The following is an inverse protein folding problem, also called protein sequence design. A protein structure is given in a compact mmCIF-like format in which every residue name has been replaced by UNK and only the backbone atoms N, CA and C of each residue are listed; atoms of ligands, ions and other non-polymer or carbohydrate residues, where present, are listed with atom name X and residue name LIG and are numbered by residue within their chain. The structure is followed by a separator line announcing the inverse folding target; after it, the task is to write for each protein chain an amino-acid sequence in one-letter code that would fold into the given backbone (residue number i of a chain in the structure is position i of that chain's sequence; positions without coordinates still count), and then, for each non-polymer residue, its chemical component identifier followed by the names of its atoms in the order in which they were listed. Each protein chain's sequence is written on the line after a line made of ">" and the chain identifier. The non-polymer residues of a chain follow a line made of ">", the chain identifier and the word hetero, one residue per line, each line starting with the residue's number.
data_IF_337552708549
#
_entry.id   IF_337552708549
#
_cell.length_a   1.000
_cell.length_b   1.000
_cell.length_c   1.000
_cell.angle_alpha   90.00
_cell.angle_beta   90.00
_cell.angle_gamma   90.00
#
_symmetry.space_group_name_H-M   'P 1'
#
loop_
_entity.id
_entity.type
_entity.pdbx_description
1 polymer ?
#
# COMPACT_ATOMS: atom_id res chain seq x y z
N UNK A 1 78.07 -52.25 13.63
CA UNK A 1 78.69 -51.49 12.54
C UNK A 1 77.28 -50.45 12.29
N UNK A 2 77.37 -49.52 12.68
CA UNK A 2 76.50 -48.41 12.75
C UNK A 2 76.00 -47.89 11.29
N UNK A 3 75.25 -48.00 11.13
CA UNK A 3 74.74 -47.84 9.53
C UNK A 3 74.00 -46.64 9.48
N UNK A 4 74.93 -45.38 9.13
CA UNK A 4 74.60 -44.19 9.15
C UNK A 4 73.64 -43.59 7.73
N UNK A 5 73.74 -44.43 7.17
CA UNK A 5 72.56 -43.92 5.90
C UNK A 5 71.03 -44.31 6.31
N UNK A 6 70.90 -45.34 6.99
CA UNK A 6 69.40 -45.48 7.83
C UNK A 6 69.01 -44.92 8.49
N UNK A 7 69.83 -44.29 9.36
CA UNK A 7 69.41 -42.91 10.31
C UNK A 7 69.24 -41.56 9.59
N UNK A 8 70.01 -41.10 8.77
CA UNK A 8 69.72 -40.20 8.03
C UNK A 8 68.10 -40.35 7.35
N UNK A 9 68.45 -41.21 6.33
CA UNK A 9 66.64 -41.86 5.81
C UNK A 9 65.57 -41.76 6.42
N UNK A 10 65.68 -42.53 7.98
CA UNK A 10 64.85 -42.13 8.92
C UNK A 10 64.27 -40.35 9.34
N UNK A 11 65.50 -40.05 9.70
CA UNK A 11 65.51 -38.40 9.81
C UNK A 11 64.82 -37.45 8.60
N UNK A 12 64.87 -37.86 7.55
CA UNK A 12 64.29 -37.03 6.27
C UNK A 12 63.16 -37.60 6.05
N UNK A 13 62.32 -38.63 6.54
CA UNK A 13 61.35 -39.06 6.43
C UNK A 13 60.06 -38.78 7.28
N UNK A 14 60.93 -38.71 8.56
CA UNK A 14 60.11 -37.63 9.63
C UNK A 14 60.06 -36.48 9.38
N UNK A 15 61.20 -35.57 8.72
CA UNK A 15 61.06 -34.27 8.44
C UNK A 15 59.89 -34.09 6.91
N UNK A 16 59.92 -34.51 6.57
CA UNK A 16 59.05 -34.79 5.35
C UNK A 16 57.91 -34.85 5.93
N UNK A 17 57.40 -35.88 6.54
CA UNK A 17 55.89 -35.86 7.23
C UNK A 17 55.77 -34.89 8.05
N UNK A 18 56.35 -34.39 8.68
CA UNK A 18 56.13 -33.04 9.42
C UNK A 18 55.49 -31.69 8.23
N UNK A 19 57.00 -31.62 7.60
CA UNK A 19 56.39 -30.00 6.64
C UNK A 19 55.45 -30.90 5.93
N UNK A 20 54.75 -31.87 5.39
CA UNK A 20 53.74 -31.84 4.54
C UNK A 20 52.65 -31.67 5.79
N UNK A 21 52.51 -32.28 6.82
CA UNK A 21 51.24 -31.94 8.19
C UNK A 21 51.46 -30.50 8.28
N UNK A 22 52.32 -29.50 8.35
CA UNK A 22 52.47 -28.55 8.40
C UNK A 22 51.78 -27.10 7.43
N UNK A 23 52.38 -27.73 6.15
CA UNK A 23 51.81 -27.38 4.86
C UNK A 23 50.10 -27.57 4.57
N UNK A 24 49.79 -28.79 4.90
CA UNK A 24 48.15 -29.25 5.20
C UNK A 24 47.78 -28.24 5.92
N UNK A 25 47.57 -27.93 7.36
CA UNK A 25 47.48 -26.99 7.99
C UNK A 25 47.14 -26.02 7.69
N UNK A 26 48.36 -25.55 7.11
CA UNK A 26 48.20 -23.73 6.74
C UNK A 26 46.96 -23.87 5.53
N UNK A 27 47.08 -24.58 4.58
CA UNK A 27 46.30 -24.59 3.16
C UNK A 27 44.36 -24.57 4.27
N UNK A 28 44.23 -25.77 4.94
CA UNK A 28 42.94 -25.83 5.59
C UNK A 28 42.90 -24.16 6.53
N UNK A 29 43.89 -23.81 7.42
CA UNK A 29 43.42 -22.28 7.43
C UNK A 29 43.14 -21.17 6.93
N UNK A 30 43.66 -21.29 5.55
CA UNK A 30 43.34 -20.40 4.47
C UNK A 30 42.10 -20.47 3.98
N UNK A 31 41.20 -21.83 3.89
CA UNK A 31 39.93 -22.27 3.68
C UNK A 31 39.06 -21.63 4.03
N UNK A 32 39.38 -22.06 5.88
CA UNK A 32 38.50 -21.90 6.80
C UNK A 32 38.24 -20.21 6.77
N UNK A 33 39.50 -19.20 6.57
CA UNK A 33 39.56 -18.10 6.98
C UNK A 33 38.74 -17.50 5.23
N UNK A 34 39.05 -17.81 4.21
CA UNK A 34 38.22 -17.39 3.20
C UNK A 34 36.71 -18.16 3.30
N UNK A 35 35.88 -18.81 3.72
CA UNK A 35 34.47 -19.40 4.37
C UNK A 35 34.21 -18.35 5.31
N UNK A 36 34.89 -18.12 6.42
CA UNK A 36 34.50 -17.21 7.28
C UNK A 36 34.58 -15.44 6.68
N UNK A 37 35.49 -15.09 5.94
CA UNK A 37 35.49 -13.58 5.24
C UNK A 37 33.85 -13.85 3.81
N UNK A 38 33.55 -15.13 3.49
CA UNK A 38 32.74 -14.67 2.28
C UNK A 38 31.30 -15.06 3.38
N UNK A 39 30.97 -15.40 4.40
CA UNK A 39 29.81 -15.70 5.27
C UNK A 39 29.95 -14.20 5.89
N UNK A 40 31.13 -13.68 6.23
CA UNK A 40 30.29 -12.13 7.05
C UNK A 40 30.15 -11.14 6.13
N UNK A 41 30.65 -11.41 4.53
CA UNK A 41 30.08 -10.48 3.14
C UNK A 41 28.97 -10.61 3.20
N UNK A 42 28.57 -12.01 3.18
CA UNK A 42 26.73 -12.36 2.66
C UNK A 42 26.47 -11.71 4.27
N UNK A 43 26.61 -12.12 5.05
CA UNK A 43 25.87 -11.11 6.61
C UNK A 43 26.19 -10.05 6.34
N UNK A 44 26.72 -9.09 5.68
CA UNK A 44 27.48 -7.81 5.94
C UNK A 44 25.71 -7.03 4.91
N UNK A 45 25.91 -7.96 3.59
CA UNK A 45 25.40 -7.52 2.51
C UNK A 45 23.90 -7.80 2.66
N UNK A 46 23.36 -8.68 3.51
CA UNK A 46 22.50 -8.79 3.80
C UNK A 46 21.77 -7.75 5.24
N UNK A 47 22.23 -7.50 5.80
CA UNK A 47 22.19 -6.50 6.55
C UNK A 47 21.95 -4.97 6.04
N UNK A 48 22.42 -4.65 4.91
CA UNK A 48 22.81 -3.52 4.75
C UNK A 48 21.22 -3.16 3.72
N UNK A 49 20.06 -3.78 3.02
CA UNK A 49 18.89 -4.31 2.68
C UNK A 49 19.12 -4.26 1.16
N UNK A 50 20.29 -4.67 0.40
CA UNK A 50 20.49 -4.72 -1.01
C UNK A 50 19.98 -5.98 -1.59
N UNK A 51 18.66 -6.80 -1.02
CA UNK A 51 18.09 -7.69 -1.31
C UNK A 51 16.44 -7.16 -0.87
N UNK A 52 16.20 -6.31 -0.30
CA UNK A 52 15.21 -6.10 0.01
C UNK A 52 14.20 -4.94 -1.17
N UNK A 53 14.54 -4.77 -1.68
CA UNK A 53 14.38 -3.74 -2.74
C UNK A 53 13.19 -4.72 -3.55
N UNK A 54 12.19 -5.37 -2.78
CA UNK A 54 11.24 -5.74 -3.61
C UNK A 54 10.39 -4.82 -5.01
N UNK A 55 9.91 -5.13 -6.44
CA UNK A 55 9.78 -3.66 -7.12
C UNK A 55 8.73 -3.48 -6.71
N UNK A 56 8.67 -1.98 -6.26
CA UNK A 56 7.14 -1.28 -5.75
C UNK A 56 6.17 -1.42 -6.89
N UNK A 57 5.09 -2.92 -6.91
CA UNK A 57 4.44 -3.03 -7.35
C UNK A 57 3.17 -1.47 -7.72
N UNK A 58 3.06 -0.51 -9.03
CA UNK A 58 2.36 0.18 -8.78
C UNK A 58 1.45 -0.49 -9.39
N UNK A 59 0.14 0.10 -9.14
CA UNK A 59 -0.96 -0.48 -10.24
C UNK A 59 -1.91 0.75 -10.15
N UNK A 60 -1.97 1.58 -11.33
CA UNK A 60 -2.73 2.77 -11.35
C UNK A 60 -4.07 2.49 -12.05
N UNK A 61 -5.17 3.28 -11.85
CA UNK A 61 -6.48 3.25 -13.04
C UNK A 61 -6.82 4.49 -12.88
N UNK A 62 -7.73 4.66 -13.86
CA UNK A 62 -8.67 5.84 -13.82
C UNK A 62 -9.81 5.78 -14.66
N UNK A 63 -10.52 6.34 -14.01
CA UNK A 63 -12.01 6.35 -15.15
C UNK A 63 -12.29 7.77 -15.18
N UNK A 64 -12.00 7.99 -16.53
CA UNK A 64 -12.10 9.16 -17.09
C UNK A 64 -13.95 9.98 -17.26
N UNK A 65 -14.57 11.33 -17.33
CA UNK A 65 -15.60 11.40 -16.99
C UNK A 65 -16.48 10.92 -18.00
N UNK A 66 -17.74 10.15 -18.15
CA UNK A 66 -18.70 9.37 -18.39
C UNK A 66 -18.41 8.22 -18.67
N UNK A 67 -17.27 7.69 -17.93
CA UNK A 67 -16.93 6.12 -17.92
C UNK A 67 -16.91 5.60 -16.47
N UNK A 68 -16.94 4.78 -16.22
CA UNK A 68 -16.44 3.85 -14.95
C UNK A 68 -15.30 3.13 -14.87
N UNK A 69 -15.20 2.21 -13.84
CA UNK A 69 -14.22 1.41 -13.94
C UNK A 69 -14.06 0.73 -13.02
N UNK A 70 -13.59 -0.69 -12.97
CA UNK A 70 -13.56 -1.53 -11.92
C UNK A 70 -11.84 -2.68 -12.48
N UNK A 71 -11.18 -2.87 -11.07
CA UNK A 71 -9.77 -3.08 -10.84
C UNK A 71 -10.35 -3.91 -9.41
N UNK A 72 -9.10 -5.15 -9.96
CA UNK A 72 -8.57 -6.15 -8.96
C UNK A 72 -7.46 -5.43 -8.81
N UNK A 73 -6.63 -5.39 -7.52
CA UNK A 73 -5.51 -4.86 -6.56
C UNK A 73 -4.69 -6.30 -6.63
N UNK A 74 -3.86 -6.30 -6.50
CA UNK A 74 -2.76 -7.93 -6.04
C UNK A 74 -2.87 -8.20 -5.38
N UNK A 75 -3.31 -7.49 -4.09
CA UNK A 75 -4.08 -7.87 -2.82
C UNK A 75 -5.27 -8.72 -2.34
N UNK A 76 -6.16 -8.81 -3.51
CA UNK A 76 -7.45 -9.19 -4.10
C UNK A 76 -8.45 -8.74 -3.44
N UNK A 77 -8.20 -7.08 -3.39
CA UNK A 77 -9.46 -6.15 -3.17
C UNK A 77 -9.73 -5.91 -4.37
N UNK A 78 -10.91 -5.58 -4.24
CA UNK A 78 -11.89 -4.99 -5.21
C UNK A 78 -12.21 -3.68 -5.51
N UNK A 79 -11.84 -2.50 -6.69
CA UNK A 79 -11.99 -1.52 -6.35
C UNK A 79 -13.32 -1.22 -7.52
N UNK A 80 -14.30 -0.72 -7.19
CA UNK A 80 -14.92 -0.21 -8.40
C UNK A 80 -14.94 1.54 -8.79
N UNK A 81 -14.74 2.18 -9.81
CA UNK A 81 -14.11 3.90 -9.85
C UNK A 81 -15.57 4.36 -10.71
N UNK A 82 -15.87 5.40 -10.05
CA UNK A 82 -16.82 6.21 -10.59
C UNK A 82 -16.16 7.38 -11.21
N UNK A 83 -17.15 8.03 -12.43
CA UNK A 83 -16.42 9.05 -13.37
C UNK A 83 -16.11 10.07 -12.90
N UNK A 84 -14.65 10.01 -13.64
CA UNK A 84 -13.67 11.08 -12.67
C UNK A 84 -12.58 10.74 -11.75
N UNK A 85 -12.58 9.24 -11.63
CA UNK A 85 -11.44 9.04 -10.32
C UNK A 85 -10.68 8.42 -11.01
N UNK A 86 -9.77 8.50 -9.99
CA UNK A 86 -8.12 8.11 -10.16
C UNK A 86 -7.42 6.93 -8.86
N UNK A 87 -6.74 6.32 -9.41
CA UNK A 87 -6.18 5.30 -8.06
C UNK A 87 -5.14 4.88 -8.23
N UNK A 88 -4.11 5.07 -7.11
CA UNK A 88 -2.61 4.59 -7.23
C UNK A 88 -2.53 3.35 -6.14
N UNK A 89 -2.66 2.19 -6.08
CA UNK A 89 -1.75 1.16 -5.53
C UNK A 89 -0.30 1.16 -4.91
N UNK A 90 0.35 0.91 -4.47
CA UNK A 90 1.05 0.41 -3.81
C UNK A 90 1.61 -0.44 -2.53
N UNK A 91 2.55 -1.34 -2.71
CA UNK A 91 2.67 -1.70 -1.50
C UNK A 91 4.28 -0.94 -0.49
N UNK A 92 3.48 -0.36 0.63
CA UNK A 92 4.84 0.18 1.06
C UNK A 92 5.55 -0.67 2.01
N UNK A 93 6.77 -1.15 1.79
CA UNK A 93 7.55 -2.15 2.59
C UNK A 93 8.32 -1.35 3.94
N UNK A 94 8.32 -0.02 4.03
CA UNK A 94 9.07 0.58 5.16
C UNK A 94 7.96 0.52 5.86
N UNK A 95 6.91 0.89 5.52
CA UNK A 95 5.72 1.19 6.75
C UNK A 95 4.84 -0.19 7.17
N UNK A 96 5.10 -1.16 5.79
CA UNK A 96 3.76 -2.57 5.96
C UNK A 96 2.80 -2.76 6.17
N UNK A 97 2.37 -1.18 5.03
CA UNK A 97 0.88 -0.95 4.44
C UNK A 97 0.62 -1.36 2.88
N UNK A 98 -0.43 -1.44 2.32
CA UNK A 98 -1.42 -1.60 1.39
C UNK A 98 -1.63 -0.08 0.74
N UNK A 99 -0.71 0.30 0.77
CA UNK A 99 -1.02 2.05 0.35
C UNK A 99 -1.87 2.23 -0.99
N UNK A 100 -3.00 3.07 -0.76
CA UNK A 100 -3.34 3.88 -2.18
C UNK A 100 -3.50 6.10 -2.10
N UNK A 101 -3.35 5.82 -3.12
CA UNK A 101 -3.60 7.49 -3.25
C UNK A 101 -4.89 7.13 -4.18
N UNK A 102 -5.55 8.51 -3.45
CA UNK A 102 -7.19 8.28 -4.09
C UNK A 102 -7.59 9.62 -4.16
N UNK A 103 -8.30 9.78 -5.41
CA UNK A 103 -9.19 11.13 -5.56
C UNK A 103 -10.44 10.74 -6.56
N UNK A 104 -11.64 11.51 -6.17
CA UNK A 104 -13.14 11.00 -7.23
C UNK A 104 -13.75 10.11 -5.74
N UNK A 105 -14.60 9.67 -6.58
CA UNK A 105 -15.69 8.14 -5.94
C UNK A 105 -15.78 6.81 -6.51
N UNK A 106 -15.23 6.38 -5.29
CA UNK A 106 -14.88 4.44 -5.31
C UNK A 106 -15.86 3.87 -3.97
N UNK A 107 -16.39 2.74 -4.61
CA UNK A 107 -16.74 1.54 -3.98
C UNK A 107 -15.77 0.30 -3.72
N UNK A 108 -15.10 0.47 -2.49
CA UNK A 108 -14.32 -0.46 -1.96
C UNK A 108 -14.62 -1.57 -0.95
N UNK A 109 -14.44 -2.59 -1.88
CA UNK A 109 -14.33 -4.16 -1.01
C UNK A 109 -13.06 -4.83 -0.87
N UNK A 110 -12.45 -4.53 0.14
CA UNK A 110 -11.20 -4.80 0.30
C UNK A 110 -11.09 -5.96 1.22
N UNK A 111 -9.96 -7.00 0.78
CA UNK A 111 -9.45 -8.35 0.94
C UNK A 111 -9.10 -7.80 2.81
N UNK A 112 -9.45 -9.17 3.41
CA UNK A 112 -9.07 -9.16 4.70
C UNK A 112 -7.64 -9.79 5.07
N UNK A 113 -6.88 -8.89 5.42
CA UNK A 113 -5.33 -8.88 5.57
C UNK A 113 -5.12 -8.55 6.81
N UNK A 114 -3.98 -9.42 7.49
CA UNK A 114 -3.35 -8.39 8.99
C UNK A 114 -2.89 -7.32 8.57
N UNK A 115 -2.25 -6.91 7.34
CA UNK A 115 -1.24 -5.17 6.64
C UNK A 115 -2.38 -4.86 6.47
N UNK A 116 -2.46 -3.59 7.22
CA UNK A 116 -3.20 -2.56 6.67
C UNK A 116 -3.68 -1.87 5.62
N UNK A 117 -4.89 -1.74 4.92
CA UNK A 117 -5.21 -1.00 3.83
C UNK A 117 -5.34 0.44 4.22
N UNK A 118 -4.19 1.65 3.52
CA UNK A 118 -4.47 2.73 4.22
C UNK A 118 -4.34 3.87 2.57
N UNK A 119 -5.80 4.21 2.59
CA UNK A 119 -6.04 5.46 1.75
C UNK A 119 -5.64 6.80 2.23
N UNK A 120 -4.70 7.36 0.99
CA UNK A 120 -4.07 8.55 1.28
C UNK A 120 -4.93 9.57 0.01
N UNK A 121 -5.04 10.85 0.81
CA UNK A 121 -6.03 11.88 0.18
C UNK A 121 -4.76 13.19 0.08
N UNK A 122 -5.06 13.88 -0.68
CA UNK A 122 -4.67 15.39 -1.11
C UNK A 122 -4.66 16.10 0.16
N UNK A 123 -6.02 16.37 0.92
CA UNK A 123 -6.06 16.85 1.86
C UNK A 123 -5.31 16.10 2.81
N UNK A 124 -4.53 15.54 3.11
CA UNK A 124 -3.77 14.69 4.11
C UNK A 124 -5.14 13.83 5.58
N UNK A 125 -5.99 13.88 4.52
CA UNK A 125 -6.92 12.52 5.37
C UNK A 125 -6.32 11.83 5.13
N UNK A 126 -6.41 10.03 5.96
CA UNK A 126 -5.70 8.88 6.00
C UNK A 126 -7.03 8.48 6.29
N UNK A 127 -7.33 6.87 5.53
CA UNK A 127 -8.30 5.93 5.65
C UNK A 127 -7.82 4.78 6.07
N UNK A 128 -7.92 3.94 7.15
CA UNK A 128 -7.22 2.78 7.11
C UNK A 128 -7.96 1.80 7.73
N UNK A 129 -7.96 0.38 6.79
CA UNK A 129 -8.79 -0.43 6.98
C UNK A 129 -8.72 -1.96 6.74
N UNK A 130 -9.04 -3.11 7.79
CA UNK A 130 -8.17 -4.25 7.84
C UNK A 130 -8.50 -5.39 6.67
N UNK A 131 -10.04 -4.76 6.23
CA UNK A 131 -10.97 -5.71 5.37
C UNK A 131 -12.57 -5.25 5.61
N UNK A 132 -12.82 -4.63 4.73
CA UNK A 132 -14.12 -3.12 4.81
C UNK A 132 -14.68 -3.29 3.61
N UNK A 133 -16.02 -3.28 3.25
CA UNK A 133 -16.75 -2.72 2.43
C UNK A 133 -17.47 -1.40 2.26
N UNK A 134 -17.27 -0.34 1.58
CA UNK A 134 -17.33 1.15 1.70
C UNK A 134 -17.48 1.82 0.56
N UNK A 135 -18.17 2.65 0.18
CA UNK A 135 -18.16 4.13 -0.28
C UNK A 135 -17.26 4.95 0.35
N UNK A 136 -16.45 5.87 -0.59
CA UNK A 136 -15.83 6.99 -0.24
C UNK A 136 -15.50 8.16 -1.59
N UNK A 137 -16.34 9.09 -1.02
CA UNK A 137 -16.07 9.93 -2.00
C UNK A 137 -15.24 11.30 -1.59
N UNK A 138 -14.11 11.77 -2.46
CA UNK A 138 -13.55 12.68 -2.56
C UNK A 138 -12.57 13.14 -3.34
N UNK A 139 -13.35 13.74 -4.68
CA UNK A 139 -13.21 14.79 -5.22
C UNK A 139 -12.63 15.80 -5.12
N UNK A 140 -11.43 16.28 -5.63
CA UNK A 140 -10.74 17.48 -5.31
C UNK A 140 -11.45 18.82 -5.05
N UNK A 141 -12.53 18.75 -6.49
CA UNK A 141 -13.11 20.24 -6.77
C UNK A 141 -14.51 20.13 -5.71
N UNK A 142 -14.52 19.22 -4.63
CA UNK A 142 -15.78 19.27 -3.59
C UNK A 142 -15.43 19.77 -2.12
N UNK A 143 -16.40 19.98 -1.71
CA UNK A 143 -15.39 20.95 0.06
C UNK A 143 -15.64 19.71 0.79
N UNK A 144 -16.00 18.85 0.68
CA UNK A 144 -15.78 17.44 1.69
C UNK A 144 -15.64 16.19 1.36
N UNK A 145 -15.00 15.41 2.05
CA UNK A 145 -15.05 13.77 1.99
C UNK A 145 -15.82 13.54 2.08
N UNK A 146 -16.83 11.92 2.08
CA UNK A 146 -17.35 11.77 2.57
C UNK A 146 -17.72 10.03 2.70
N UNK A 147 -17.38 9.21 4.20
CA UNK A 147 -17.06 7.92 3.70
C UNK A 147 -18.97 7.06 4.09
N UNK A 148 -18.93 6.46 3.95
CA UNK A 148 -19.76 5.42 4.07
C UNK A 148 -19.90 4.28 4.23
N UNK A 149 -20.03 3.56 5.12
CA UNK A 149 -19.59 1.66 5.71
C UNK A 149 -19.98 0.86 5.49
N UNK A 150 -20.24 -0.10 4.83
CA UNK A 150 -21.31 -1.22 4.90
C UNK A 150 -20.61 -2.48 5.45
N UNK A 151 -19.48 -2.49 5.32
CA UNK A 151 -19.15 -3.85 6.17
C UNK A 151 -17.53 -3.34 6.81
N UNK A 152 -17.53 -4.32 8.04
CA UNK A 152 -15.82 -4.11 8.70
C UNK A 152 -15.95 -2.55 9.88
N UNK A 153 -14.67 -2.37 9.71
CA UNK A 153 -14.09 -0.89 10.58
C UNK A 153 -13.22 -0.15 9.32
N UNK A 154 -13.56 1.34 9.93
CA UNK A 154 -12.72 2.55 9.27
C UNK A 154 -12.29 3.46 10.51
N UNK A 155 -10.71 3.85 10.15
CA UNK A 155 -10.53 4.52 10.99
C UNK A 155 -10.09 5.40 10.22
N UNK A 156 -10.85 6.58 10.29
CA UNK A 156 -10.28 7.92 9.71
C UNK A 156 -9.47 8.85 10.71
N UNK A 157 -8.12 9.49 10.07
CA UNK A 157 -7.12 10.15 10.71
C UNK A 157 -6.87 11.31 10.10
N UNK A 158 -6.91 12.33 10.86
CA UNK A 158 -6.40 13.67 9.74
C UNK A 158 -5.23 14.23 11.25
N UNK A 159 -4.66 14.67 10.80
CA UNK A 159 -3.77 14.80 12.23
C UNK A 159 -3.23 14.99 13.38
N UNK A 160 -4.15 15.26 14.54
CA UNK A 160 -4.53 14.90 15.84
C UNK A 160 -5.60 14.16 15.74
N UNK A 161 -6.64 14.35 14.82
CA UNK A 161 -8.15 14.17 15.18
C UNK A 161 -8.46 12.55 14.48
N UNK A 162 -9.59 11.61 15.18
CA UNK A 162 -9.61 10.46 14.76
C UNK A 162 -11.24 10.43 14.76
N UNK A 163 -11.50 9.40 14.28
CA UNK A 163 -12.73 8.94 13.58
C UNK A 163 -13.07 7.68 13.61
N UNK A 164 -13.82 6.75 14.26
CA UNK A 164 -14.04 5.02 14.47
C UNK A 164 -15.02 5.35 13.69
N UNK A 165 -15.70 4.12 13.19
CA UNK A 165 -16.67 3.80 12.09
C UNK A 165 -16.98 2.34 12.14
N UNK A 166 -18.60 2.13 12.33
CA UNK A 166 -18.41 0.58 12.44
C UNK A 166 -19.62 0.51 10.98
N UNK A 167 -19.64 -0.37 10.95
CA UNK A 167 -20.66 -0.98 9.43
C UNK A 167 -21.87 -0.14 9.90
N UNK A 168 -23.03 0.47 8.53
CA UNK A 168 -23.70 1.50 9.64
C UNK A 168 -23.68 3.02 9.34
N UNK A 169 -22.11 3.02 9.55
CA UNK A 169 -21.93 4.94 9.79
C UNK A 169 -21.59 5.44 8.58
N UNK A 170 -21.78 6.62 8.58
CA UNK A 170 -21.34 7.55 7.42
C UNK A 170 -20.36 8.52 8.42
N UNK A 171 -19.68 9.58 7.57
CA UNK A 171 -18.75 10.42 8.56
C UNK A 171 -18.36 11.58 7.29
N UNK A 172 -18.44 12.84 7.25
CA UNK A 172 -17.96 13.68 6.35
C UNK A 172 -16.48 14.54 7.26
N UNK A 173 -15.53 14.42 6.13
CA UNK A 173 -14.40 15.42 6.41
C UNK A 173 -14.55 17.08 5.53
N UNK A 174 -14.91 17.60 6.30
CA UNK A 174 -15.29 19.09 5.98
C UNK A 174 -13.67 19.63 5.87
N UNK A 175 -13.23 19.84 4.34
CA UNK A 175 -11.86 20.48 3.79
C UNK A 175 -11.35 21.97 4.55
N UNK A 176 -12.73 22.66 4.49
CA UNK A 176 -12.33 24.37 4.77
C UNK A 176 -11.61 24.14 6.59
N UNK A 177 -12.67 23.46 7.22
CA UNK A 177 -12.41 23.65 8.71
C UNK A 177 -11.36 22.32 8.84
N UNK A 178 -11.29 21.39 8.13
CA UNK A 178 -10.13 19.74 9.14
C UNK A 178 -10.75 19.46 9.37
N UNK A 179 -12.39 19.50 9.91
CA UNK A 179 -12.95 18.34 10.93
C UNK A 179 -13.63 17.00 10.64
N UNK A 180 -13.92 16.30 11.10
CA UNK A 180 -14.16 15.14 10.67
C UNK A 180 -15.96 14.81 11.73
N UNK A 181 -16.75 14.45 11.50
CA UNK A 181 -17.61 14.47 11.86
C UNK A 181 -18.96 13.30 11.44
N UNK A 182 -19.75 12.68 12.29
CA UNK A 182 -20.55 11.67 12.15
C UNK A 182 -21.65 12.15 11.42
N UNK A 183 -22.64 11.51 10.42
CA UNK A 183 -23.37 12.16 9.54
C UNK A 183 -24.69 11.17 9.60
N UNK A 184 -25.72 11.52 9.84
CA UNK A 184 -27.26 10.27 9.85
C UNK A 184 -27.11 10.46 7.97
N UNK A 185 -27.92 9.37 7.34
CA UNK A 185 -28.09 9.21 5.98
C UNK A 185 -28.43 7.72 5.68
N UNK A 186 -29.11 7.87 4.63
CA UNK A 186 -29.79 6.21 4.20
C UNK A 186 -28.56 5.89 3.86
N UNK A 187 -27.88 4.87 4.00
CA UNK A 187 -26.61 4.55 3.71
C UNK A 187 -26.30 3.49 2.17
N UNK A 188 -27.65 3.22 1.64
CA UNK A 188 -27.46 3.02 0.32
C UNK A 188 -28.16 4.12 -0.70
N UNK A 189 -27.79 5.41 -0.58
CA UNK A 189 -27.76 6.39 -1.11
C UNK A 189 -26.38 6.73 -1.89
N UNK A 190 -25.77 6.51 -1.22
CA UNK A 190 -24.06 6.79 -1.06
C UNK A 190 -23.43 5.91 -2.53
N UNK A 191 -23.94 4.92 -2.45
CA UNK A 191 -23.32 3.83 -3.25
C UNK A 191 -24.31 3.02 -4.09
N UNK A 192 -25.39 4.28 -4.82
CA UNK A 192 -26.25 4.07 -5.47
C UNK A 192 -25.79 3.82 -6.78
N UNK A 193 -25.04 4.76 -7.26
CA UNK A 193 -24.16 4.72 -8.41
C UNK A 193 -24.05 3.47 -8.99
N UNK A 194 -23.80 2.73 -8.14
CA UNK A 194 -23.26 1.16 -8.66
C UNK A 194 -25.17 0.84 -9.30
N UNK A 195 -25.81 1.06 -9.23
CA UNK A 195 -26.95 0.76 -10.11
C UNK A 195 -27.51 1.80 -11.10
N UNK A 196 -26.88 2.85 -11.51
CA UNK A 196 -27.12 3.93 -11.98
C UNK A 196 -28.27 4.56 -11.09
N UNK A 197 -28.19 4.92 -10.34
CA UNK A 197 -29.01 5.50 -9.73
C UNK A 197 -28.89 6.92 -8.73
N UNK A 198 -29.56 7.96 -8.78
CA UNK A 198 -28.93 9.26 -7.98
C UNK A 198 -30.13 9.68 -7.19
N UNK A 199 -29.49 9.69 -6.23
CA UNK A 199 -30.46 9.95 -5.02
C UNK A 199 -30.16 11.92 -4.47
N UNK A 200 -31.13 12.58 -4.83
CA UNK A 200 -30.88 14.17 -4.80
C UNK A 200 -31.86 14.71 -3.90
N UNK A 201 -31.85 13.99 -2.56
CA UNK A 201 -32.55 14.61 -1.48
C UNK A 201 -31.75 15.71 -0.93
N UNK A 202 -31.96 16.83 -0.68
CA UNK A 202 -31.47 17.81 -0.06
C UNK A 202 -30.23 18.29 -0.65
N UNK A 203 -30.03 17.92 -1.61
CA UNK A 203 -28.45 18.04 -2.70
C UNK A 203 -28.59 19.25 -3.22
N UNK A 204 -27.71 20.20 -3.04
CA UNK A 204 -27.66 21.81 -3.85
C UNK A 204 -27.58 21.31 -5.26
N UNK A 205 -28.10 21.96 -6.04
CA UNK A 205 -28.38 22.19 -7.26
C UNK A 205 -26.96 21.95 -8.31
N UNK A 206 -25.97 22.94 -7.66
CA UNK A 206 -24.69 23.13 -7.89
C UNK A 206 -23.74 21.73 -8.19
N UNK A 207 -24.37 20.65 -7.08
CA UNK A 207 -23.42 19.54 -6.91
C UNK A 207 -24.48 18.26 -7.88
N UNK A 208 -25.73 18.88 -7.64
CA UNK A 208 -26.04 17.97 -8.91
C UNK A 208 -25.78 18.07 -10.23
N UNK A 209 -25.29 19.67 -10.40
CA UNK A 209 -24.65 19.85 -11.87
C UNK A 209 -23.31 18.83 -12.29
N UNK A 210 -22.62 18.87 -11.16
CA UNK A 210 -21.24 18.71 -11.40
C UNK A 210 -21.43 17.03 -11.17
N UNK A 211 -22.50 16.49 -10.35
CA UNK A 211 -22.62 14.84 -10.64
C UNK A 211 -22.86 14.39 -12.04
N UNK A 212 -23.56 15.10 -12.76
CA UNK A 212 -23.98 14.95 -14.04
C UNK A 212 -22.71 14.86 -15.14
N UNK A 213 -22.49 16.58 -14.83
CA UNK A 213 -21.00 17.03 -15.38
C UNK A 213 -19.80 15.85 -15.46
N UNK A 214 -19.62 14.71 -14.45
CA UNK A 214 -18.79 14.15 -14.10
C UNK A 214 -19.23 12.44 -15.36
N UNK A 215 -20.64 12.82 -14.18
CA UNK A 215 -21.58 11.06 -15.21
C UNK A 215 -21.54 11.52 -16.42
N UNK A 216 -21.66 12.50 -17.55
CA UNK A 216 -21.99 12.17 -18.90
C UNK A 216 -21.27 13.14 -19.92
N UNK A 217 -19.99 13.91 -19.26
CA UNK A 217 -19.12 14.16 -19.49
C UNK A 217 -19.93 15.31 -20.63
N UNK A 218 -20.46 15.85 -20.02
CA UNK A 218 -20.98 17.68 -20.37
C UNK A 218 -20.44 18.75 -19.93
N UNK A 219 -20.87 20.04 -19.94
CA UNK A 219 -20.96 21.23 -19.49
C UNK A 219 -22.25 21.71 -18.99
N UNK A 220 -22.70 22.10 -18.01
CA UNK A 220 -23.54 22.52 -17.39
C UNK A 220 -23.72 23.99 -17.12
N UNK A 221 -23.97 24.70 -17.64
CA UNK A 221 -24.28 26.61 -17.19
C UNK A 221 -25.59 27.12 -16.38
N UNK A 222 -25.34 26.80 -15.06
CA UNK A 222 -26.34 27.60 -14.15
C UNK A 222 -26.26 29.20 -14.48
N UNK A 223 -27.13 29.52 -14.91
CA UNK A 223 -27.69 30.70 -14.88
C UNK A 223 -27.87 31.49 -13.57
N UNK A 224 -27.31 32.61 -13.04
CA UNK A 224 -27.56 32.76 -11.69
C UNK A 224 -28.80 33.70 -11.07
N UNK A 225 -29.48 33.76 -11.76
CA UNK A 225 -30.82 34.18 -11.79
C UNK A 225 -31.91 33.40 -11.48
N UNK A 226 -32.01 32.31 -10.97
CA UNK A 226 -32.82 30.77 -10.73
C UNK A 226 -32.11 30.67 -9.24
N UNK A 227 -31.65 31.62 -8.47
CA UNK A 227 -31.39 31.07 -6.78
C UNK A 227 -32.58 31.59 -6.10
#
# INVERSE_FOLDING_TARGET
>A
TFNAQYAWDKIDRINKKRYNKRKRLVNIGYIISGVAATLLLVLGFSKMGVFDKQPEMLVRMTADYGSRSEVVLPDGSVVKLNSGSDITYSYNAKEKIREVNFQGEGFFDVSKNKIPFVIKMNNGLRLKVHGTSFNLQAYTDEKTVEASLVEGCIELDHGNEKLLMNAGDMAVFDKQTNRMRPVSGVLSHSYSWLEDKLYMDHMPLASVCKYLERRYDVTIHLQKDLG
#
